data_IF_503200111669
#
_entry.id   IF_503200111669
#
_cell.length_a   1.000
_cell.length_b   1.000
_cell.length_c   1.000
_cell.angle_alpha   90.00
_cell.angle_beta   90.00
_cell.angle_gamma   90.00
#
_symmetry.space_group_name_H-M   'P 1'
#
loop_
_entity.id
_entity.type
_entity.pdbx_description
1 polymer ?
#
# COMPACT_ATOMS: atom_id res chain seq x y z
N UNK A 1 -16.91 5.39 16.21
CA UNK A 1 -15.30 5.24 15.96
C UNK A 1 -14.89 4.37 15.99
N UNK A 2 -15.20 3.34 16.94
CA UNK A 2 -14.64 2.02 16.36
C UNK A 2 -14.48 1.14 14.66
N UNK A 3 -15.96 1.52 14.24
CA UNK A 3 -15.85 0.71 13.09
C UNK A 3 -14.95 1.45 12.04
N UNK A 4 -15.23 2.95 12.02
CA UNK A 4 -14.15 3.67 11.49
C UNK A 4 -12.81 3.56 11.33
N UNK A 5 -12.21 3.54 12.65
CA UNK A 5 -10.67 2.98 12.82
C UNK A 5 -10.56 1.19 11.59
N UNK A 6 -11.75 0.51 12.25
CA UNK A 6 -11.33 -0.79 11.70
C UNK A 6 -11.63 -0.73 9.97
N UNK A 7 -12.30 0.20 9.42
CA UNK A 7 -12.08 0.11 8.02
C UNK A 7 -11.01 0.85 7.55
N UNK A 8 -10.73 1.86 8.41
CA UNK A 8 -9.57 2.78 8.00
C UNK A 8 -8.14 1.41 8.39
N UNK A 9 -8.17 0.98 9.14
CA UNK A 9 -6.89 -0.01 9.35
C UNK A 9 -7.03 -1.16 8.51
N UNK A 10 -7.89 -1.69 8.01
CA UNK A 10 -8.14 -2.55 6.86
C UNK A 10 -8.06 -1.80 5.39
N UNK A 11 -8.28 -0.88 5.04
CA UNK A 11 -8.01 -0.08 4.00
C UNK A 11 -6.18 -0.12 3.63
N UNK A 12 -5.60 0.33 4.66
CA UNK A 12 -3.90 0.63 4.83
C UNK A 12 -3.25 -0.97 5.16
N UNK A 13 -3.93 -1.89 5.20
CA UNK A 13 -3.75 -3.50 5.71
C UNK A 13 -3.52 -3.80 3.91
N UNK A 14 -4.89 -3.85 3.22
CA UNK A 14 -5.34 -4.17 1.93
C UNK A 14 -4.19 -3.65 1.16
N UNK A 15 -4.12 -1.94 0.98
CA UNK A 15 -3.05 -2.15 -0.02
C UNK A 15 -1.73 -2.05 0.65
N UNK A 16 -1.02 -2.16 1.38
CA UNK A 16 0.21 -2.98 2.35
C UNK A 16 0.50 -3.85 1.28
N UNK A 17 -0.66 -5.49 1.63
CA UNK A 17 -0.61 -6.71 0.88
C UNK A 17 -0.74 -6.55 -0.65
N UNK A 18 -1.46 -5.44 -1.10
CA UNK A 18 -1.66 -5.87 -2.81
C UNK A 18 -0.09 -5.05 -3.08
N UNK A 19 0.69 -3.89 -2.58
CA UNK A 19 1.68 -3.57 -2.78
C UNK A 19 3.28 -4.88 -2.14
N UNK A 20 3.01 -5.36 -1.82
CA UNK A 20 4.01 -7.10 -1.35
C UNK A 20 3.17 -7.78 -2.47
N UNK A 21 2.03 -8.25 -2.84
CA UNK A 21 1.61 -8.92 -3.76
C UNK A 21 2.65 -8.84 -5.05
N UNK A 22 2.25 -7.81 -5.78
CA UNK A 22 2.79 -7.00 -6.55
C UNK A 22 4.37 -7.01 -6.63
N UNK A 23 4.64 -6.70 -5.86
CA UNK A 23 6.35 -7.04 -5.57
C UNK A 23 7.29 -8.33 -5.63
N UNK A 24 6.73 -9.28 -5.06
CA UNK A 24 6.65 -10.78 -5.27
C UNK A 24 6.61 -11.00 -6.30
N UNK A 25 5.65 -10.86 -7.41
CA UNK A 25 5.20 -10.73 -8.85
C UNK A 25 6.35 -10.58 -9.52
N UNK A 26 6.48 -9.47 -9.54
CA UNK A 26 7.51 -8.96 -10.21
C UNK A 26 9.11 -9.49 -10.34
N UNK A 27 9.26 -9.66 -9.11
CA UNK A 27 10.68 -10.39 -8.38
C UNK A 27 10.80 -11.68 -9.26
N UNK A 28 9.84 -12.54 -8.91
CA UNK A 28 9.78 -13.56 -9.04
C UNK A 28 9.58 -14.24 -11.33
N UNK A 29 9.22 -12.90 -11.64
CA UNK A 29 9.11 -12.50 -13.17
C UNK A 29 8.36 -13.85 -13.86
N UNK A 30 6.99 -14.07 -13.57
CA UNK A 30 6.45 -15.46 -13.53
C UNK A 30 5.49 -15.45 -15.08
N UNK A 31 5.47 -16.32 -16.15
CA UNK A 31 5.31 -16.40 -17.11
C UNK A 31 3.80 -16.14 -17.53
N UNK A 32 3.62 -14.87 -18.14
CA UNK A 32 1.80 -14.52 -18.17
C UNK A 32 1.18 -14.95 -18.88
N UNK A 33 0.70 -15.87 -19.67
CA UNK A 33 0.14 -16.22 -21.29
C UNK A 33 -1.39 -16.38 -20.85
N UNK A 34 -1.99 -16.27 -19.85
CA UNK A 34 -3.48 -16.25 -19.01
C UNK A 34 -4.06 -15.16 -19.30
N UNK A 35 -5.21 -14.20 -20.06
CA UNK A 35 -5.66 -13.65 -19.72
C UNK A 35 -6.16 -13.20 -18.79
N UNK A 36 -6.44 -13.96 -17.38
CA UNK A 36 -7.29 -13.41 -16.41
C UNK A 36 -6.31 -12.82 -15.44
N UNK A 37 -5.00 -13.81 -15.50
CA UNK A 37 -3.30 -13.14 -15.03
C UNK A 37 -3.34 -11.73 -15.50
N UNK A 38 -3.52 -11.10 -16.83
CA UNK A 38 -3.42 -10.39 -16.86
C UNK A 38 -4.35 -8.97 -16.36
N UNK A 39 -5.82 -9.65 -16.58
CA UNK A 39 -6.67 -8.80 -15.49
C UNK A 39 -6.34 -8.05 -14.59
N UNK A 40 -5.84 -9.04 -13.77
CA UNK A 40 -5.31 -9.12 -12.29
C UNK A 40 -4.24 -8.04 -11.76
N UNK A 41 -3.17 -7.93 -13.02
CA UNK A 41 -1.90 -7.42 -12.76
C UNK A 41 -2.47 -6.01 -13.22
N UNK A 42 -3.32 -5.92 -13.88
CA UNK A 42 -3.42 -4.32 -14.69
C UNK A 42 -4.35 -3.51 -13.04
N UNK A 43 -5.15 -4.32 -12.50
CA UNK A 43 -6.10 -4.14 -11.25
C UNK A 43 -4.96 -4.04 -10.09
N UNK A 44 -4.08 -4.49 -10.06
CA UNK A 44 -2.58 -4.39 -8.97
C UNK A 44 -1.88 -3.13 -9.00
N UNK A 45 -1.33 -3.35 -10.56
CA UNK A 45 -0.89 -2.07 -11.21
C UNK A 45 -1.89 -0.77 -10.59
N UNK A 46 -3.15 -0.59 -11.04
CA UNK A 46 -3.93 0.79 -10.73
C UNK A 46 -3.80 0.89 -9.26
N UNK A 47 -4.21 -0.08 -8.36
CA UNK A 47 -4.39 0.45 -7.16
C UNK A 47 -2.95 0.98 -6.01
N UNK A 48 -1.89 0.56 -7.13
CA UNK A 48 -0.35 0.47 -6.29
C UNK A 48 0.13 1.25 -6.77
N UNK A 49 0.09 1.98 -8.23
CA UNK A 49 0.82 2.74 -9.00
C UNK A 49 1.02 4.41 -8.25
N UNK A 50 -0.38 4.69 -8.18
CA UNK A 50 -0.31 5.90 -7.25
C UNK A 50 0.56 6.45 -6.01
N UNK A 51 0.80 5.17 -5.68
CA UNK A 51 1.85 5.31 -4.15
C UNK A 51 3.18 5.03 -4.58
N UNK A 52 3.04 3.96 -5.43
CA UNK A 52 4.90 3.55 -5.37
C UNK A 52 5.44 4.40 -7.09
N UNK A 53 4.76 4.99 -7.74
CA UNK A 53 4.96 5.75 -9.05
C UNK A 53 6.29 6.89 -8.45
N UNK A 54 5.31 7.98 -7.86
CA UNK A 54 5.81 8.98 -6.95
C UNK A 54 6.72 8.89 -6.18
N UNK A 55 7.14 8.13 -5.66
CA UNK A 55 8.36 7.48 -4.73
C UNK A 55 9.15 6.76 -5.46
N UNK A 56 9.38 6.09 -6.97
CA UNK A 56 10.16 5.30 -7.68
C UNK A 56 10.97 7.02 -8.42
N UNK A 57 9.72 7.80 -8.43
CA UNK A 57 10.50 8.97 -9.55
C UNK A 57 11.29 9.86 -8.53
N UNK A 58 10.98 10.13 -7.28
CA UNK A 58 11.40 11.14 -5.86
C UNK A 58 13.03 10.26 -5.95
N UNK A 59 13.04 9.25 -5.34
CA UNK A 59 13.88 8.70 -4.93
C UNK A 59 14.54 7.51 -5.61
N UNK A 60 15.94 7.48 -5.82
CA UNK A 60 16.75 6.66 -6.42
C UNK A 60 16.56 4.90 -5.61
N UNK A 61 15.35 4.53 -5.82
CA UNK A 61 15.72 3.42 -4.90
C UNK A 61 15.35 1.97 -5.73
N UNK A 62 15.82 1.98 -6.91
CA UNK A 62 16.41 0.68 -7.70
C UNK A 62 17.55 0.57 -7.76
N UNK A 63 18.13 -0.39 -7.32
CA UNK A 63 19.68 -0.47 -7.32
C UNK A 63 19.37 -2.31 -7.50
N UNK A 64 20.95 -2.40 -8.14
CA UNK A 64 20.86 -3.86 -9.02
C UNK A 64 20.09 -4.64 -9.17
N UNK A 65 19.09 -3.71 -10.18
CA UNK A 65 18.25 -4.34 -10.68
C UNK A 65 16.89 -4.74 -10.42
N UNK A 66 17.10 -4.47 -8.47
CA UNK A 66 16.19 -4.64 -7.94
C UNK A 66 15.20 -3.23 -7.36
N UNK A 67 13.87 -3.58 -7.68
CA UNK A 67 12.96 -2.13 -7.26
C UNK A 67 12.66 -2.45 -5.49
N UNK A 68 13.09 -1.36 -4.97
CA UNK A 68 13.01 -1.43 -3.67
C UNK A 68 11.91 -0.34 -2.84
N UNK A 69 11.50 0.17 -3.92
CA UNK A 69 10.35 1.33 -3.74
C UNK A 69 9.30 0.65 -2.65
N UNK A 70 8.90 -0.59 -2.98
CA UNK A 70 8.05 -1.49 -2.11
C UNK A 70 8.00 -1.37 -0.92
N UNK A 71 9.23 -1.13 -0.52
CA UNK A 71 10.17 -1.54 0.89
C UNK A 71 9.37 0.29 1.72
N UNK A 72 10.09 1.56 0.54
CA UNK A 72 9.53 2.49 1.36
C UNK A 72 8.43 2.94 1.20
N UNK A 73 7.31 2.28 0.33
CA UNK A 73 6.01 2.54 -0.15
C UNK A 73 5.33 2.32 1.75
N UNK A 74 5.99 0.26 1.87
CA UNK A 74 5.54 0.29 3.41
C UNK A 74 5.53 1.05 4.25
N UNK A 75 6.74 0.90 4.36
CA UNK A 75 7.26 2.10 5.62
C UNK A 75 6.11 3.55 5.58
N UNK A 76 6.07 4.22 4.54
CA UNK A 76 5.44 5.48 4.67
C UNK A 76 3.68 5.27 4.71
N UNK A 77 3.52 3.49 4.52
CA UNK A 77 1.66 3.82 4.91
C UNK A 77 1.50 3.21 6.22
N UNK A 78 2.64 2.18 6.93
CA UNK A 78 2.20 2.37 8.57
C UNK A 78 2.70 3.58 8.99
N UNK A 79 3.53 4.81 8.44
CA UNK A 79 3.49 5.65 9.42
C UNK A 79 2.04 6.28 9.45
N UNK A 80 1.62 6.78 7.75
CA UNK A 80 0.69 7.43 7.67
C UNK A 80 -1.11 6.77 8.43
N UNK A 81 -0.55 5.32 8.55
CA UNK A 81 -1.77 4.98 8.83
C UNK A 81 -1.87 4.98 10.65
N UNK A 82 -0.85 5.15 11.58
CA UNK A 82 -0.87 5.17 12.76
C UNK A 82 -0.94 6.76 13.01
N UNK A 83 -0.72 7.92 11.97
CA UNK A 83 -1.03 9.22 12.44
C UNK A 83 -2.75 8.96 11.71
N UNK A 84 -3.16 8.27 10.71
CA UNK A 84 -4.50 9.15 10.42
C UNK A 84 -5.64 8.06 11.62
N UNK A 85 -4.87 6.96 12.44
CA UNK A 85 -5.65 6.48 13.46
C UNK A 85 -5.88 7.04 14.90
N UNK A 86 -4.18 8.29 15.08
CA UNK A 86 -4.07 8.72 16.15
C UNK A 86 -5.58 10.08 16.09
N UNK A 87 -5.24 10.42 14.76
CA UNK A 87 -5.77 11.69 14.47
C UNK A 87 -7.46 11.27 14.74
N UNK A 88 -7.85 10.25 14.44
CA UNK A 88 -9.04 9.54 14.90
C UNK A 88 -9.60 9.33 16.19
N UNK A 89 -8.36 8.89 16.89
CA UNK A 89 -8.43 8.25 18.52
C UNK A 89 -8.75 9.84 19.20
N UNK A 90 -7.87 11.01 18.83
CA UNK A 90 -8.07 11.97 19.48
C UNK A 90 -9.29 13.19 19.34
N UNK A 91 -9.65 12.97 18.05
CA UNK A 91 -11.17 13.88 17.56
C UNK A 91 -12.25 12.62 18.43
N UNK A 92 -12.23 11.60 18.31
CA UNK A 92 -13.11 10.41 19.15
C UNK A 92 -13.28 10.65 20.64
N UNK A 93 -12.09 11.76 21.30
CA UNK A 93 -11.96 11.53 22.86
C UNK A 93 -12.62 13.22 22.83
N UNK A 94 -12.20 13.88 22.38
CA UNK A 94 -12.92 15.30 22.49
C UNK A 94 -14.50 15.84 22.00
N UNK A 95 -14.90 14.60 21.08
CA UNK A 95 -15.98 14.22 21.07
C UNK A 95 -16.84 13.54 21.90
N UNK A 96 -16.23 13.02 23.17
CA UNK A 96 -16.87 11.84 23.82
C UNK A 96 -17.84 10.58 23.57
N UNK A 97 -16.83 10.52 22.01
CA UNK A 97 -17.15 9.33 21.26
C UNK A 97 -16.51 8.02 21.66
N UNK A 98 -16.38 8.04 22.95
CA UNK A 98 -15.06 7.03 23.02
C UNK A 98 -15.76 5.24 24.17
#
# INVERSE_FOLDING_TARGET
MRLLSYIIRSIFDILSWLIVIRTLISWLAPDIHHPNWRKFLRLLYRFTEPILGPIRENLPVIAWGLDFTPLVALLLLSIMRTFVLRIIMYLALDLGLY
#
